data_IF_948960583806
#
_entry.id   IF_948960583806
#
_cell.length_a   1.000
_cell.length_b   1.000
_cell.length_c   1.000
_cell.angle_alpha   90.00
_cell.angle_beta   90.00
_cell.angle_gamma   90.00
#
_symmetry.space_group_name_H-M   'P 1'
#
loop_
_entity.id
_entity.type
_entity.pdbx_description
1 polymer ?
#
# COMPACT_ATOMS: atom_id res chain seq x y z
N UNK A 1 4.89 7.69 4.83
CA UNK A 1 5.59 6.49 5.98
C UNK A 1 4.70 5.53 5.60
N UNK A 2 4.76 4.33 6.11
CA UNK A 2 3.96 3.49 6.22
C UNK A 2 2.98 3.59 7.26
N UNK A 3 1.36 3.00 7.19
CA UNK A 3 0.97 3.49 9.10
C UNK A 3 1.54 1.80 9.86
N UNK A 4 1.03 2.08 11.41
CA UNK A 4 1.88 1.65 12.50
C UNK A 4 1.17 0.27 12.12
N UNK A 5 0.24 0.18 11.69
CA UNK A 5 -1.04 -1.23 11.41
C UNK A 5 -0.20 -1.99 10.35
N UNK A 6 0.37 -1.26 9.27
CA UNK A 6 0.70 -2.41 8.58
C UNK A 6 2.34 -2.89 8.96
N UNK A 7 3.13 -2.25 9.82
CA UNK A 7 4.20 -2.42 10.82
C UNK A 7 4.30 -3.94 11.53
N UNK A 8 2.59 -3.86 12.00
CA UNK A 8 2.59 -4.75 13.19
C UNK A 8 2.23 -5.92 12.10
N UNK A 9 1.45 -6.11 11.17
CA UNK A 9 1.16 -7.21 10.44
C UNK A 9 2.37 -7.71 9.93
N UNK A 10 3.44 -7.16 9.25
CA UNK A 10 4.76 -7.51 9.05
C UNK A 10 5.53 -7.89 9.80
N UNK A 11 5.75 -7.67 10.78
CA UNK A 11 5.93 -8.32 12.44
C UNK A 11 5.41 -9.79 12.71
N UNK A 12 4.12 -10.09 12.80
CA UNK A 12 3.31 -10.94 12.67
C UNK A 12 3.47 -12.16 11.64
N UNK A 13 3.22 -11.62 10.45
CA UNK A 13 3.85 -12.45 9.42
C UNK A 13 5.19 -13.09 9.61
N UNK A 14 6.22 -12.10 10.03
CA UNK A 14 7.49 -12.57 10.37
C UNK A 14 7.20 -13.51 11.96
N UNK A 15 6.66 -13.67 12.67
CA UNK A 15 6.74 -14.45 13.91
C UNK A 15 5.84 -16.12 13.83
N UNK A 16 4.87 -15.80 12.27
CA UNK A 16 4.21 -16.87 11.81
C UNK A 16 5.48 -17.55 11.38
N UNK A 17 5.67 -17.68 10.57
CA UNK A 17 7.46 -17.47 9.81
C UNK A 17 7.14 -17.49 8.53
N UNK A 18 6.15 -16.85 8.31
CA UNK A 18 5.93 -16.39 6.95
C UNK A 18 7.12 -16.09 5.71
N UNK A 19 7.43 -16.28 4.53
CA UNK A 19 8.43 -15.59 3.49
C UNK A 19 8.56 -14.56 3.62
N UNK A 20 9.84 -14.01 3.91
CA UNK A 20 10.24 -12.53 3.57
C UNK A 20 9.21 -11.79 2.74
N UNK A 21 9.20 -12.04 1.26
CA UNK A 21 8.01 -11.74 0.09
C UNK A 21 6.74 -11.29 0.38
N UNK A 22 6.19 -11.98 1.61
CA UNK A 22 4.60 -11.91 2.01
C UNK A 22 4.66 -10.55 3.27
N UNK A 23 5.82 -10.60 3.96
CA UNK A 23 6.09 -9.51 5.01
C UNK A 23 6.03 -7.78 4.28
N UNK A 24 7.02 -8.05 3.54
CA UNK A 24 7.55 -7.13 2.48
C UNK A 24 5.82 -6.68 1.60
N UNK A 25 5.29 -7.79 1.34
CA UNK A 25 4.08 -7.63 0.76
C UNK A 25 3.17 -6.75 0.94
N UNK A 26 2.53 -6.66 2.58
CA UNK A 26 1.97 -5.91 3.56
C UNK A 26 2.18 -4.29 3.09
N UNK A 27 3.35 -4.03 3.20
CA UNK A 27 3.67 -2.36 2.61
C UNK A 27 3.83 -2.37 1.29
N UNK A 28 3.48 -3.12 0.28
CA UNK A 28 3.23 -3.10 -1.00
C UNK A 28 1.58 -2.98 -1.03
N UNK A 29 0.89 -3.55 -0.48
CA UNK A 29 -0.62 -3.64 -0.38
C UNK A 29 -1.12 -2.72 -0.03
N UNK A 30 -0.45 -1.64 1.07
CA UNK A 30 -1.15 -0.60 1.68
C UNK A 30 -0.53 0.73 0.59
N UNK A 31 0.56 0.71 0.30
CA UNK A 31 0.76 1.89 -0.86
C UNK A 31 0.02 1.95 -2.15
N UNK A 32 -0.44 0.55 -2.54
CA UNK A 32 -1.68 0.82 -3.72
C UNK A 32 -2.96 1.27 -2.82
N UNK A 33 -3.37 1.13 -1.75
CA UNK A 33 -4.47 1.20 -1.44
C UNK A 33 -4.80 2.94 -1.28
N UNK A 34 -3.34 3.20 -0.79
CA UNK A 34 -3.14 4.61 -0.30
C UNK A 34 -2.98 5.38 -1.84
N UNK A 35 -2.97 4.57 -3.10
CA UNK A 35 -2.34 5.28 -4.37
C UNK A 35 -4.40 5.34 -5.02
N UNK A 36 -4.80 4.19 -4.69
CA UNK A 36 -6.42 3.87 -5.10
C UNK A 36 -7.15 5.01 -3.90
N UNK A 37 -6.69 4.94 -3.05
CA UNK A 37 -7.71 6.34 -2.31
C UNK A 37 -7.27 7.58 -2.60
N UNK A 38 -5.90 7.96 -3.36
CA UNK A 38 -5.68 9.13 -4.15
C UNK A 38 -4.88 10.11 -2.66
N UNK A 39 -4.67 9.41 -2.12
CA UNK A 39 -3.72 10.14 -0.86
C UNK A 39 -2.30 10.38 -1.30
N UNK A 40 -1.56 9.90 -2.23
CA UNK A 40 -0.62 9.74 -3.11
C UNK A 40 -0.81 10.36 -4.17
N UNK A 41 -0.86 11.93 -4.32
CA UNK A 41 -1.32 12.56 -5.44
C UNK A 41 -0.88 11.88 -6.58
N UNK A 42 -1.30 11.11 -7.12
CA UNK A 42 -1.55 10.68 -8.82
C UNK A 42 -2.52 11.41 -9.03
N UNK A 43 -2.31 12.80 -9.74
CA UNK A 43 -3.82 13.23 -10.98
C UNK A 43 -3.85 12.29 -11.91
N UNK A 44 -5.10 11.47 -10.89
CA UNK A 44 -6.08 10.67 -12.75
C UNK A 44 -5.94 11.86 -13.64
N UNK A 45 -4.43 12.15 -14.95
CA UNK A 45 -5.34 12.90 -16.29
C UNK A 45 -6.42 12.30 -16.46
N UNK A 46 -7.85 12.70 -16.02
CA UNK A 46 -9.37 12.66 -16.83
C UNK A 46 -9.05 13.64 -17.60
N UNK A 47 -8.58 13.23 -18.75
CA UNK A 47 -8.79 14.14 -20.20
C UNK A 47 -10.55 14.49 -19.91
N UNK A 48 -10.11 15.45 -19.49
CA UNK A 48 -11.20 16.33 -19.55
C UNK A 48 -12.00 16.07 -20.97
N UNK A 49 -13.15 16.29 -21.28
CA UNK A 49 -13.94 16.83 -22.47
C UNK A 49 -13.47 18.03 -22.89
N UNK A 50 -13.29 18.34 -24.15
CA UNK A 50 -12.73 19.31 -24.59
C UNK A 50 -14.37 19.79 -25.25
N UNK A 51 -14.50 20.58 -24.72
CA UNK A 51 -15.52 21.49 -25.12
C UNK A 51 -15.19 22.69 -26.23
#
# INVERSE_FOLDING_TARGET
MPESQTVVRAHRDAEEGKSPSTQAGEFVREEIEHIRQGKHGARYYQAGNCN
#
